data_IF_918412882825
#
_entry.id   IF_918412882825
#
_cell.length_a   1.000
_cell.length_b   1.000
_cell.length_c   1.000
_cell.angle_alpha   90.00
_cell.angle_beta   90.00
_cell.angle_gamma   90.00
#
_symmetry.space_group_name_H-M   'P 1'
#
loop_
_entity.id
_entity.type
_entity.pdbx_description
1 polymer ?
#
# COMPACT_ATOMS: atom_id res chain seq x y z
N UNK A 1 -16.32 8.15 18.08
CA UNK A 1 -16.02 7.89 16.15
C UNK A 1 -17.17 7.78 15.21
N UNK A 2 -17.12 6.49 15.10
CA UNK A 2 -18.43 6.28 13.52
C UNK A 2 -19.46 6.52 14.00
N UNK A 3 -20.06 7.29 15.16
CA UNK A 3 -21.18 7.58 14.86
C UNK A 3 -21.41 9.29 15.43
N UNK A 4 -20.33 10.36 15.29
CA UNK A 4 -19.73 11.28 15.59
C UNK A 4 -20.66 11.91 14.42
N UNK A 5 -21.24 13.66 14.40
CA UNK A 5 -21.79 14.30 13.65
C UNK A 5 -19.85 14.95 13.16
N UNK A 6 -19.84 14.78 11.65
CA UNK A 6 -18.36 15.80 11.24
C UNK A 6 -19.17 16.87 10.52
N UNK A 7 -20.34 17.37 10.45
CA UNK A 7 -20.67 18.75 10.09
C UNK A 7 -19.84 19.65 10.13
N UNK A 8 -18.96 20.14 11.41
CA UNK A 8 -18.25 20.54 12.39
C UNK A 8 -16.83 20.19 11.50
N UNK A 9 -16.85 19.44 10.39
CA UNK A 9 -15.19 18.95 10.35
C UNK A 9 -14.20 20.31 9.61
N UNK A 10 -14.96 21.48 9.43
CA UNK A 10 -14.61 22.54 8.50
C UNK A 10 -14.61 23.48 9.38
N UNK A 11 -13.62 24.72 8.95
CA UNK A 11 -13.97 26.25 9.57
C UNK A 11 -15.18 26.78 9.02
N UNK A 12 -16.02 26.26 8.09
CA UNK A 12 -17.47 26.90 7.54
C UNK A 12 -18.37 25.64 7.77
N UNK A 13 -19.35 25.05 8.62
CA UNK A 13 -19.92 23.86 8.77
C UNK A 13 -20.32 23.77 7.21
N UNK A 14 -20.52 22.09 7.47
CA UNK A 14 -21.91 21.54 5.71
C UNK A 14 -22.83 21.33 6.60
N UNK A 15 -23.64 21.62 5.70
CA UNK A 15 -25.19 21.07 5.96
C UNK A 15 -25.44 19.86 6.84
N UNK A 16 -24.89 18.83 5.84
CA UNK A 16 -24.76 17.22 6.27
C UNK A 16 -23.72 16.30 6.51
N UNK A 17 -23.28 16.16 7.35
CA UNK A 17 -22.34 14.99 7.16
C UNK A 17 -23.17 13.64 7.09
N UNK A 18 -22.50 12.90 6.28
CA UNK A 18 -23.09 11.04 6.34
C UNK A 18 -22.03 10.35 7.29
N UNK A 19 -22.30 9.17 7.70
CA UNK A 19 -21.58 8.60 8.62
C UNK A 19 -20.80 7.95 7.88
N UNK A 20 -19.43 7.14 8.69
CA UNK A 20 -18.73 6.83 8.51
C UNK A 20 -18.46 5.44 7.56
N UNK A 21 -19.83 4.43 7.90
CA UNK A 21 -20.30 2.92 7.47
C UNK A 21 -21.38 3.51 6.66
N UNK A 22 -21.70 4.75 5.88
CA UNK A 22 -22.27 4.90 4.96
C UNK A 22 -21.73 4.45 3.36
N UNK A 23 -22.44 3.43 2.61
CA UNK A 23 -21.85 2.77 1.51
C UNK A 23 -21.11 3.34 0.67
N UNK A 24 -22.05 4.94 0.49
CA UNK A 24 -21.47 6.15 -0.55
C UNK A 24 -20.39 6.76 0.23
N UNK A 25 -19.58 6.62 1.60
CA UNK A 25 -18.28 6.92 1.73
C UNK A 25 -17.49 6.50 1.59
N UNK A 26 -16.27 6.40 0.80
CA UNK A 26 -15.52 5.56 0.66
C UNK A 26 -14.41 5.71 1.80
N UNK A 27 -13.57 3.91 1.81
CA UNK A 27 -12.32 4.08 2.52
C UNK A 27 -11.54 5.25 2.48
N UNK A 28 -11.12 5.21 1.63
CA UNK A 28 -10.18 7.13 1.34
C UNK A 28 -10.51 7.72 1.61
N UNK A 29 -12.10 7.83 1.89
CA UNK A 29 -12.66 9.71 2.41
C UNK A 29 -12.64 9.33 4.08
N UNK A 30 -12.76 8.21 4.60
CA UNK A 30 -12.64 7.90 5.81
C UNK A 30 -11.34 7.85 6.66
N UNK A 31 -10.49 8.01 5.95
CA UNK A 31 -8.94 8.02 6.11
C UNK A 31 -8.79 9.65 5.82
N UNK A 32 -8.83 9.90 5.07
CA UNK A 32 -9.14 11.51 4.96
C UNK A 32 -9.37 12.53 5.94
N UNK A 33 -10.79 12.23 6.14
CA UNK A 33 -11.42 12.86 7.08
C UNK A 33 -10.77 12.38 8.89
N UNK A 34 -10.15 11.53 9.20
CA UNK A 34 -9.64 11.01 10.27
C UNK A 34 -7.93 11.35 10.27
N UNK A 35 -7.28 12.09 8.92
CA UNK A 35 -5.95 12.46 9.23
C UNK A 35 -6.02 13.79 9.32
N UNK A 36 -5.55 14.78 10.17
CA UNK A 36 -5.29 15.94 10.33
C UNK A 36 -4.84 17.03 8.59
N UNK A 37 -5.63 17.79 8.76
CA UNK A 37 -5.38 18.50 7.38
C UNK A 37 -5.18 19.86 7.56
N UNK A 38 -4.67 20.54 6.92
CA UNK A 38 -5.10 22.20 6.66
C UNK A 38 -6.25 22.58 6.32
N UNK A 39 -7.38 21.51 5.39
CA UNK A 39 -8.55 21.89 4.94
C UNK A 39 -9.67 21.93 6.36
N UNK A 40 -8.89 21.11 7.49
CA UNK A 40 -9.93 21.17 8.61
C UNK A 40 -10.04 22.32 9.67
N UNK A 41 -11.18 22.50 10.38
CA UNK A 41 -10.97 23.64 11.41
C UNK A 41 -10.17 23.48 12.60
N UNK A 42 -9.41 23.96 13.54
CA UNK A 42 -8.59 24.00 14.34
C UNK A 42 -8.93 23.17 15.34
N UNK A 43 -10.14 23.30 15.84
CA UNK A 43 -11.39 22.58 16.90
C UNK A 43 -10.75 20.94 16.72
N UNK A 44 -11.07 20.47 14.94
CA UNK A 44 -11.07 19.55 14.60
C UNK A 44 -10.29 18.45 14.90
N UNK A 45 -8.46 18.96 14.31
CA UNK A 45 -7.55 18.48 14.27
C UNK A 45 -6.69 18.48 15.86
N UNK A 46 -7.62 19.43 16.46
CA UNK A 46 -7.35 19.01 17.90
C UNK A 46 -8.10 17.88 18.33
N UNK A 47 -8.87 17.61 18.56
CA UNK A 47 -9.73 16.28 18.55
C UNK A 47 -9.27 15.09 17.78
N UNK A 48 -9.08 15.11 16.82
CA UNK A 48 -8.43 14.19 16.19
C UNK A 48 -6.91 13.75 16.47
N UNK A 49 -6.58 14.31 17.18
CA UNK A 49 -4.99 13.96 17.81
C UNK A 49 -5.54 13.85 19.01
N UNK A 50 -5.94 13.70 19.39
CA UNK A 50 -6.73 12.96 21.08
C UNK A 50 -7.00 11.31 20.34
N UNK A 51 -7.24 11.14 19.33
CA UNK A 51 -7.60 9.57 19.11
C UNK A 51 -6.59 8.62 18.78
N UNK A 52 -6.21 8.01 19.62
CA UNK A 52 -5.21 6.85 19.48
C UNK A 52 -4.36 6.33 17.91
N UNK A 53 -3.67 6.35 17.50
CA UNK A 53 -3.37 5.22 16.58
C UNK A 53 -4.14 4.34 16.35
N UNK A 54 -4.16 3.17 17.29
CA UNK A 54 -4.50 2.13 17.17
C UNK A 54 -5.64 1.71 16.97
N UNK A 55 -6.79 2.54 17.48
CA UNK A 55 -7.87 2.89 17.77
C UNK A 55 -8.68 3.45 16.27
N UNK A 56 -8.06 4.95 15.26
CA UNK A 56 -7.76 4.98 13.85
C UNK A 56 -7.68 3.81 13.07
N UNK A 57 -6.65 2.93 13.50
CA UNK A 57 -6.41 1.85 12.43
C UNK A 57 -7.78 0.90 12.69
N UNK A 58 -7.96 0.76 13.90
CA UNK A 58 -9.32 -0.36 13.96
C UNK A 58 -10.78 0.51 13.41
N UNK A 59 -11.05 1.46 12.94
CA UNK A 59 -12.37 2.63 12.41
C UNK A 59 -11.75 2.08 11.04
N UNK A 60 -10.96 2.36 10.61
CA UNK A 60 -10.38 1.56 9.23
C UNK A 60 -10.47 0.52 8.85
N UNK A 61 -9.81 -0.26 9.73
CA UNK A 61 -10.78 -1.73 9.62
C UNK A 61 -11.92 -2.42 9.44
N UNK A 62 -12.69 -1.75 10.04
CA UNK A 62 -14.31 -1.64 10.28
C UNK A 62 -14.77 -1.37 9.10
N UNK A 63 -14.48 -0.15 9.01
CA UNK A 63 -15.17 0.43 6.95
C UNK A 63 -14.66 0.03 6.02
N UNK A 64 -13.48 -1.20 6.21
CA UNK A 64 -12.78 -2.06 5.31
C UNK A 64 -13.67 -3.27 4.95
N UNK A 65 -14.15 -3.51 6.43
CA UNK A 65 -14.85 -4.71 6.44
C UNK A 65 -16.86 -4.95 6.22
N UNK A 66 -16.89 -3.54 6.30
CA UNK A 66 -18.24 -3.21 6.76
C UNK A 66 -19.16 -4.04 5.38
N UNK A 67 -20.06 -4.78 5.95
CA UNK A 67 -21.24 -5.31 4.63
C UNK A 67 -22.36 -4.47 5.35
N UNK A 68 -23.05 -3.50 4.00
CA UNK A 68 -24.66 -3.09 4.52
C UNK A 68 -25.44 -3.95 5.33
N UNK A 69 -25.44 -5.22 4.96
CA UNK A 69 -26.37 -5.89 5.63
C UNK A 69 -26.52 -5.97 7.36
N UNK A 70 -25.20 -6.02 7.64
CA UNK A 70 -24.93 -6.13 8.86
C UNK A 70 -25.80 -5.24 10.00
N UNK A 71 -25.45 -3.54 9.23
CA UNK A 71 -26.58 -2.48 9.62
C UNK A 71 -25.70 -2.07 10.78
N UNK A 72 -26.58 -1.79 12.28
CA UNK A 72 -26.30 -1.45 13.02
C UNK A 72 -25.63 -2.63 14.04
N UNK A 73 -25.63 -4.18 13.74
CA UNK A 73 -25.38 -4.70 14.55
C UNK A 73 -23.79 -5.30 13.84
N UNK A 74 -23.19 -4.44 13.20
CA UNK A 74 -21.71 -4.95 12.44
C UNK A 74 -20.73 -5.31 13.82
N UNK A 75 -21.09 -5.06 15.45
CA UNK A 75 -19.82 -5.54 15.89
C UNK A 75 -20.22 -7.02 16.41
N UNK A 76 -20.66 -7.55 15.93
CA UNK A 76 -21.34 -9.23 16.55
C UNK A 76 -20.31 -9.64 15.55
N UNK A 77 -20.56 -9.34 14.00
CA UNK A 77 -18.83 -10.04 13.06
C UNK A 77 -17.71 -9.25 13.66
N UNK A 78 -17.65 -8.82 14.20
CA UNK A 78 -16.24 -7.78 14.40
C UNK A 78 -15.50 -8.52 15.61
N UNK A 79 -15.07 -9.84 16.13
CA UNK A 79 -14.21 -10.48 17.62
C UNK A 79 -12.80 -9.76 17.43
N UNK A 80 -12.09 -10.34 19.02
CA UNK A 80 -10.82 -10.69 19.52
C UNK A 80 -11.20 -12.07 19.14
N UNK A 81 -9.62 -12.54 18.71
CA UNK A 81 -9.21 -13.82 18.92
C UNK A 81 -9.64 -14.32 20.60
N UNK A 82 -9.59 -16.19 20.52
CA UNK A 82 -9.92 -16.40 22.00
C UNK A 82 -8.84 -17.13 22.14
N UNK A 83 -7.97 -17.18 22.72
CA UNK A 83 -6.49 -18.31 23.20
C UNK A 83 -6.46 -18.59 24.52
N UNK A 84 -7.10 -19.87 24.94
CA UNK A 84 -6.47 -20.41 26.37
C UNK A 84 -7.25 -19.90 27.30
N UNK A 85 -8.53 -19.10 26.14
CA UNK A 85 -9.82 -19.07 27.43
C UNK A 85 -9.52 -17.06 27.45
N UNK A 86 -8.62 -16.82 27.16
CA UNK A 86 -8.59 -15.39 27.52
C UNK A 86 -8.86 -14.30 25.53
N UNK A 87 -8.84 -13.12 25.80
CA UNK A 87 -9.05 -12.83 24.44
C UNK A 87 -7.81 -12.13 24.20
N UNK A 88 -7.37 -12.62 22.32
CA UNK A 88 -6.35 -12.31 22.25
C UNK A 88 -6.21 -11.03 21.26
N UNK A 89 -4.58 -10.88 20.88
CA UNK A 89 -4.96 -9.52 19.69
C UNK A 89 -4.97 -9.56 18.43
N UNK A 90 -5.24 -10.62 17.60
CA UNK A 90 -5.57 -10.99 16.19
C UNK A 90 -7.46 -10.44 16.31
N UNK A 91 -7.49 -9.59 15.37
CA UNK A 91 -8.94 -9.07 15.00
C UNK A 91 -9.22 -9.98 14.22
N UNK A 92 -10.18 -10.75 14.57
CA UNK A 92 -11.57 -11.59 13.45
C UNK A 92 -12.76 -10.93 12.88
N UNK A 93 -12.81 -11.50 11.62
CA UNK A 93 -14.29 -10.94 11.43
C UNK A 93 -15.20 -12.84 10.69
N UNK A 94 -16.15 -12.71 11.20
CA UNK A 94 -17.04 -14.01 10.96
C UNK A 94 -16.04 -15.19 11.61
N UNK A 95 -15.16 -15.07 12.50
CA UNK A 95 -14.12 -16.12 12.89
C UNK A 95 -12.83 -16.28 11.96
N UNK A 96 -12.89 -15.58 11.24
CA UNK A 96 -11.40 -15.44 10.76
C UNK A 96 -10.64 -14.64 10.83
N UNK A 97 -9.43 -14.65 10.75
CA UNK A 97 -8.53 -13.66 11.21
C UNK A 97 -8.38 -12.53 10.08
N UNK A 98 -8.03 -11.52 10.48
CA UNK A 98 -7.86 -10.77 9.76
C UNK A 98 -6.46 -10.42 9.11
N UNK A 99 -6.21 -10.47 7.57
CA UNK A 99 -5.19 -10.49 7.04
C UNK A 99 -4.89 -9.04 6.71
N UNK A 100 -3.75 -8.21 7.43
CA UNK A 100 -3.17 -6.99 7.18
C UNK A 100 -2.22 -7.02 5.75
N UNK A 101 -2.31 -6.02 5.22
CA UNK A 101 -0.73 -5.93 4.16
C UNK A 101 0.06 -5.03 5.08
N UNK A 102 1.62 -5.45 5.25
CA UNK A 102 2.92 -4.45 5.93
C UNK A 102 3.63 -4.34 5.43
N UNK A 103 4.92 -3.80 5.32
CA UNK A 103 5.73 -3.24 4.72
C UNK A 103 7.30 -3.61 5.57
N UNK A 104 7.82 -3.89 5.52
CA UNK A 104 9.33 -4.34 6.46
C UNK A 104 9.77 -3.11 6.11
N UNK A 105 10.26 -1.47 7.16
CA UNK A 105 10.68 -0.37 6.84
C UNK A 105 11.93 -1.05 7.49
N UNK A 106 13.35 -1.30 7.19
CA UNK A 106 14.66 -1.76 8.22
C UNK A 106 14.22 -2.58 9.54
N UNK A 107 15.53 -3.08 10.42
CA UNK A 107 15.74 -3.43 11.64
C UNK A 107 15.72 -2.79 12.86
N UNK A 108 15.18 -3.23 13.98
CA UNK A 108 15.38 -2.44 15.03
C UNK A 108 16.89 -3.19 15.68
N UNK A 109 17.50 -2.10 16.15
CA UNK A 109 18.71 -2.32 17.27
C UNK A 109 19.29 -4.03 17.26
N UNK A 110 18.14 -4.91 17.57
CA UNK A 110 18.19 -6.25 18.59
C UNK A 110 18.21 -6.92 16.91
N UNK A 111 17.92 -6.60 15.91
CA UNK A 111 17.55 -7.72 14.29
C UNK A 111 16.69 -7.56 13.72
N UNK A 112 15.51 -7.11 14.95
CA UNK A 112 14.27 -7.64 14.36
C UNK A 112 13.55 -7.07 13.44
N UNK A 113 12.29 -7.64 12.23
CA UNK A 113 12.07 -6.38 11.36
C UNK A 113 11.49 -5.62 11.65
N UNK A 114 11.18 -4.44 11.65
CA UNK A 114 10.36 -3.27 11.86
C UNK A 114 9.13 -3.46 10.83
N UNK A 115 7.71 -4.04 11.04
CA UNK A 115 6.90 -3.86 10.21
C UNK A 115 5.86 -2.48 10.46
N UNK A 116 5.39 -2.14 9.41
CA UNK A 116 4.77 -0.99 9.03
C UNK A 116 3.63 -1.21 8.79
N UNK A 117 2.36 -1.83 8.96
CA UNK A 117 1.04 -1.73 8.20
C UNK A 117 0.88 -0.55 7.31
N UNK A 118 0.19 -0.94 6.30
CA UNK A 118 -0.08 -0.52 4.78
C UNK A 118 -1.28 0.17 5.18
N UNK A 119 -1.81 1.49 4.39
CA UNK A 119 -3.11 1.47 4.57
C UNK A 119 -4.21 0.25 3.60
N UNK A 120 -5.20 0.15 4.03
CA UNK A 120 -6.39 -0.78 3.43
C UNK A 120 -6.76 -0.51 2.66
N UNK A 121 -6.30 0.90 1.90
CA UNK A 121 -6.80 1.35 0.50
C UNK A 121 -5.60 1.42 -0.18
N UNK A 122 -4.17 0.88 0.16
CA UNK A 122 -2.96 1.11 -0.53
C UNK A 122 -2.87 0.05 -1.53
N UNK A 123 -2.41 0.30 -2.58
CA UNK A 123 -2.18 -0.81 -4.11
C UNK A 123 -0.80 -0.44 -4.42
N UNK A 124 -0.04 -1.22 -4.62
CA UNK A 124 0.93 -0.76 -5.56
C UNK A 124 1.20 -0.02 -6.81
N UNK A 125 2.11 0.75 -7.01
CA UNK A 125 2.15 1.31 -8.41
C UNK A 125 2.20 0.57 -9.58
N UNK A 126 1.56 0.40 -10.72
CA UNK A 126 1.63 -0.18 -11.45
C UNK A 126 3.31 0.69 -12.36
N UNK A 127 4.31 -0.14 -12.31
CA UNK A 127 5.26 0.12 -12.69
C UNK A 127 5.70 -0.30 -14.31
N UNK A 128 5.74 0.97 -15.14
CA UNK A 128 6.55 0.21 -16.55
C UNK A 128 8.28 0.87 -15.77
N UNK A 129 9.18 -0.05 -16.14
CA UNK A 129 10.08 -0.02 -16.02
C UNK A 129 10.74 0.92 -17.64
N UNK A 130 12.26 2.14 -17.28
CA UNK A 130 12.45 2.76 -18.24
C UNK A 130 13.44 2.64 -18.71
N UNK A 131 14.04 2.03 -17.94
CA UNK A 131 15.57 2.57 -17.60
C UNK A 131 16.19 0.86 -16.56
N UNK A 132 17.27 0.90 -16.64
CA UNK A 132 18.25 -0.36 -16.09
C UNK A 132 19.67 -0.25 -15.86
N UNK A 133 19.96 -0.44 -16.71
CA UNK A 133 22.09 -0.30 -16.05
C UNK A 133 22.10 0.69 -17.06
N UNK A 134 21.85 0.52 -18.62
CA UNK A 134 22.56 1.48 -20.11
C UNK A 134 21.52 2.05 -20.28
N UNK A 135 21.48 3.49 -20.01
CA UNK A 135 20.64 4.53 -20.88
C UNK A 135 21.36 5.78 -21.10
N UNK A 136 20.32 5.89 -22.27
CA UNK A 136 21.03 7.30 -23.12
C UNK A 136 19.64 8.23 -22.71
N UNK A 137 20.15 9.33 -22.22
CA UNK A 137 19.60 10.89 -22.19
C UNK A 137 19.67 12.21 -22.67
N UNK A 138 18.88 13.06 -22.46
CA UNK A 138 18.41 14.09 -23.34
C UNK A 138 17.98 15.02 -22.76
N UNK A 139 18.14 16.50 -22.38
CA UNK A 139 17.60 17.71 -21.44
C UNK A 139 17.20 18.46 -22.18
N UNK A 140 15.78 18.72 -22.78
CA UNK A 140 15.41 19.16 -23.92
C UNK A 140 14.63 20.41 -22.92
N UNK A 141 14.28 21.65 -23.85
CA UNK A 141 13.50 22.80 -23.43
C UNK A 141 12.46 22.40 -23.53
N UNK A 142 11.54 23.24 -22.41
CA UNK A 142 9.94 22.47 -22.24
C UNK A 142 9.20 23.04 -23.79
N UNK A 143 9.04 24.15 -24.14
CA UNK A 143 8.78 24.74 -25.41
C UNK A 143 9.04 23.80 -26.36
N UNK A 144 9.86 23.18 -26.67
CA UNK A 144 9.78 21.82 -27.67
C UNK A 144 9.30 20.73 -27.67
N UNK A 145 8.49 20.58 -26.82
CA UNK A 145 8.04 19.35 -26.43
C UNK A 145 6.20 19.79 -26.32
N UNK A 146 5.63 19.04 -27.25
CA UNK A 146 3.97 18.69 -27.30
C UNK A 146 3.32 17.81 -25.98
N UNK A 147 2.50 17.66 -25.80
CA UNK A 147 1.64 16.79 -24.75
C UNK A 147 2.75 16.71 -23.35
N UNK A 148 3.12 17.30 -23.04
CA UNK A 148 3.30 17.43 -21.69
C UNK A 148 2.53 16.92 -20.54
N UNK A 149 2.47 16.54 -19.32
CA UNK A 149 1.70 16.62 -17.89
C UNK A 149 1.57 17.66 -17.70
N UNK A 150 0.44 18.86 -17.56
CA UNK A 150 -0.13 19.93 -17.28
C UNK A 150 1.10 20.33 -15.54
N UNK A 151 0.79 19.47 -15.26
CA UNK A 151 1.85 19.50 -13.77
C UNK A 151 3.21 19.70 -13.78
N UNK A 152 4.30 19.54 -15.20
CA UNK A 152 5.81 20.18 -15.49
C UNK A 152 5.53 21.58 -15.66
N UNK A 153 6.32 22.12 -14.56
CA UNK A 153 6.55 23.27 -14.58
C UNK A 153 8.30 23.92 -14.71
N UNK A 154 8.77 22.99 -14.85
CA UNK A 154 10.50 23.05 -15.28
C UNK A 154 10.30 24.05 -16.40
N UNK A 155 11.61 24.56 -16.33
CA UNK A 155 11.59 25.11 -18.11
C UNK A 155 12.24 24.23 -19.08
N UNK A 156 12.58 22.84 -18.58
CA UNK A 156 13.05 21.81 -19.60
C UNK A 156 13.07 20.16 -19.04
N UNK A 157 13.00 19.49 -19.59
CA UNK A 157 12.83 18.19 -19.58
C UNK A 157 13.98 17.08 -19.55
N UNK A 158 14.11 15.98 -18.82
CA UNK A 158 14.90 15.17 -19.63
C UNK A 158 14.35 13.98 -20.02
N UNK A 159 14.82 13.48 -20.86
CA UNK A 159 14.19 12.37 -21.64
C UNK A 159 15.30 11.12 -21.35
N UNK A 160 14.64 10.01 -21.25
CA UNK A 160 15.31 9.02 -21.21
C UNK A 160 15.33 7.57 -22.10
N UNK A 161 15.81 6.64 -22.46
CA UNK A 161 15.61 5.64 -23.35
C UNK A 161 16.82 4.48 -22.76
N UNK A 162 16.33 3.61 -22.18
CA UNK A 162 16.85 2.57 -22.15
C UNK A 162 17.46 1.84 -23.37
N UNK A 163 19.20 1.64 -23.37
CA UNK A 163 19.91 0.86 -24.50
C UNK A 163 19.34 -0.43 -25.24
N UNK A 164 19.24 -1.06 -23.69
CA UNK A 164 19.13 -2.60 -24.02
C UNK A 164 18.09 -3.25 -24.29
N UNK A 165 17.99 -4.31 -24.92
CA UNK A 165 16.52 -5.19 -25.22
C UNK A 165 16.74 -6.44 -23.95
N UNK A 166 18.09 -7.21 -23.79
CA UNK A 166 18.33 -7.81 -22.89
C UNK A 166 18.77 -7.64 -21.65
N UNK A 167 18.46 -7.66 -20.29
CA UNK A 167 19.18 -7.18 -19.19
C UNK A 167 20.10 -8.50 -18.61
N UNK A 168 21.37 -7.84 -18.28
CA UNK A 168 21.76 -9.08 -17.64
C UNK A 168 22.07 -9.41 -16.19
N UNK A 169 21.04 -10.10 -15.62
CA UNK A 169 20.85 -10.15 -14.38
C UNK A 169 21.97 -11.01 -13.72
N UNK A 170 21.84 -11.01 -12.58
CA UNK A 170 23.02 -11.62 -11.53
C UNK A 170 21.45 -12.28 -10.71
N UNK A 171 21.08 -13.03 -10.29
CA UNK A 171 20.14 -13.45 -9.59
C UNK A 171 21.03 -13.79 -8.07
N UNK A 172 20.97 -13.36 -7.33
CA UNK A 172 22.00 -13.45 -6.00
C UNK A 172 20.76 -13.86 -4.69
N UNK A 173 19.61 -14.08 -4.68
CA UNK A 173 18.78 -14.45 -4.00
C UNK A 173 18.18 -15.64 -4.35
N UNK A 174 18.02 -16.32 -5.93
CA UNK A 174 17.89 -17.09 -6.35
C UNK A 174 18.50 -18.76 -6.00
N UNK A 175 19.58 -18.80 -5.33
CA UNK A 175 20.17 -19.45 -4.72
C UNK A 175 19.62 -20.16 -3.66
N UNK A 176 18.62 -19.39 -3.13
CA UNK A 176 17.69 -19.94 -2.21
C UNK A 176 16.32 -20.18 -3.05
N UNK A 177 15.93 -21.31 -2.88
CA UNK A 177 14.95 -22.01 -3.02
C UNK A 177 13.67 -21.44 -2.94
N UNK A 178 12.77 -20.72 -3.55
CA UNK A 178 11.39 -20.05 -4.08
C UNK A 178 11.55 -18.94 -3.29
N UNK A 179 13.00 -18.31 -3.14
CA UNK A 179 12.48 -17.05 -2.72
C UNK A 179 12.55 -15.89 -3.86
N UNK A 180 13.53 -16.00 -4.96
CA UNK A 180 12.99 -15.56 -5.92
C UNK A 180 12.40 -15.83 -7.24
N UNK A 181 11.18 -16.30 -6.98
CA UNK A 181 10.06 -16.72 -7.84
C UNK A 181 10.00 -15.82 -9.74
N UNK A 182 10.74 -14.68 -9.29
CA UNK A 182 10.80 -14.26 -10.80
C UNK A 182 11.96 -14.67 -11.18
N UNK A 183 13.11 -14.86 -10.94
CA UNK A 183 14.22 -15.42 -11.55
C UNK A 183 14.08 -16.82 -11.90
N UNK A 184 12.92 -17.64 -10.92
CA UNK A 184 12.84 -18.92 -11.20
C UNK A 184 11.92 -19.27 -12.34
N UNK A 185 11.01 -18.06 -12.05
CA UNK A 185 10.01 -18.74 -13.26
C UNK A 185 10.59 -18.06 -15.10
N UNK A 186 11.49 -17.10 -14.77
CA UNK A 186 12.63 -16.32 -16.15
C UNK A 186 12.99 -17.97 -16.65
N UNK A 187 13.92 -18.39 -15.59
CA UNK A 187 14.98 -19.70 -16.04
C UNK A 187 14.21 -20.33 -16.45
N UNK A 188 13.22 -20.84 -15.91
CA UNK A 188 12.10 -22.22 -16.37
C UNK A 188 11.87 -21.89 -17.67
N UNK A 189 11.83 -21.16 -18.39
CA UNK A 189 11.34 -20.57 -19.73
C UNK A 189 12.67 -20.93 -20.79
N UNK A 190 12.07 -21.22 -22.36
CA UNK A 190 13.34 -21.39 -23.37
C UNK A 190 13.52 -20.06 -23.73
N UNK A 191 14.76 -20.22 -24.65
CA UNK A 191 15.20 -19.14 -25.17
C UNK A 191 16.56 -17.94 -24.61
N UNK A 192 16.17 -18.82 -23.24
CA UNK A 192 17.73 -17.82 -22.12
C UNK A 192 19.25 -18.07 -22.93
N UNK A 193 19.91 -16.98 -22.37
CA UNK A 193 21.12 -16.85 -22.60
C UNK A 193 21.69 -17.06 -21.04
N UNK A 194 22.01 -18.57 -20.95
CA UNK A 194 23.04 -18.16 -19.35
C UNK A 194 24.24 -18.60 -19.63
N UNK A 195 24.77 -18.00 -18.23
CA UNK A 195 26.04 -18.11 -17.82
C UNK A 195 26.56 -18.69 -16.29
N UNK A 196 27.54 -19.14 -16.13
CA UNK A 196 28.01 -19.95 -15.03
C UNK A 196 26.95 -20.29 -14.12
N UNK A 197 26.17 -21.36 -14.81
CA UNK A 197 25.50 -22.21 -14.07
C UNK A 197 25.72 -23.68 -14.82
N UNK A 198 25.66 -24.42 -13.72
CA UNK A 198 26.10 -25.75 -13.68
C UNK A 198 25.52 -26.35 -14.93
N UNK A 199 26.28 -27.37 -15.66
CA UNK A 199 25.02 -28.16 -17.00
C UNK A 199 24.30 -29.56 -16.14
N UNK A 200 23.25 -29.78 -15.82
CA UNK A 200 22.78 -30.69 -14.84
C UNK A 200 22.13 -31.76 -16.32
N UNK A 201 22.78 -32.91 -15.65
CA UNK A 201 22.15 -34.12 -16.85
C UNK A 201 20.86 -34.83 -16.63
N UNK A 202 20.09 -35.41 -17.18
CA UNK A 202 18.35 -35.72 -16.91
C UNK A 202 18.84 -36.67 -15.53
N UNK A 203 19.63 -36.87 -15.22
CA UNK A 203 19.92 -37.88 -13.78
C UNK A 203 19.86 -37.09 -12.49
N UNK A 204 20.55 -35.45 -12.61
CA UNK A 204 20.42 -34.93 -11.81
C UNK A 204 19.18 -33.83 -11.36
N UNK A 205 18.13 -34.12 -12.45
CA UNK A 205 16.51 -33.55 -12.66
C UNK A 205 15.81 -34.01 -11.54
#
# INVERSE_FOLDING_TARGET
>A
ILKRDYSDRFPSPVRESLSLLDPRVTLGHVIKMLTPSDDHSADFNDWLLTIPRHIRSLVFLVKHVYEPAWGKDWKSHITAENVDGADGHSVHVDGKPVVSQYLRIGESLDRRPRKFQLRFDFVPAHKIQTEDDISSSIVVPRERLEHLNEETRNPAVKLLKNCELRLFQRPDDAIVRGCDTKCEEDMAGEGNFMSNFEPLTTEEA
#
